data_IF_718174100125
#
_entry.id   IF_718174100125
#
_cell.length_a   1.000
_cell.length_b   1.000
_cell.length_c   1.000
_cell.angle_alpha   90.00
_cell.angle_beta   90.00
_cell.angle_gamma   90.00
#
_symmetry.space_group_name_H-M   'P 1'
#
loop_
_entity.id
_entity.type
_entity.pdbx_description
1 polymer ?
#
# COMPACT_ATOMS: atom_id res chain seq x y z
N UNK A 1 4.88 1.39 -39.84
CA UNK A 1 4.73 2.59 -39.46
C UNK A 1 5.39 2.47 -38.25
N UNK A 2 6.82 3.45 -38.47
CA UNK A 2 7.66 3.46 -37.10
C UNK A 2 7.34 4.47 -35.59
N UNK A 3 6.75 3.67 -34.60
CA UNK A 3 6.67 4.30 -33.73
C UNK A 3 7.62 5.29 -33.78
N UNK A 4 7.43 6.96 -33.74
CA UNK A 4 8.58 7.77 -33.29
C UNK A 4 8.68 7.71 -32.05
N UNK A 5 10.37 8.48 -31.77
CA UNK A 5 10.84 8.40 -30.27
C UNK A 5 10.49 9.06 -28.99
N UNK A 6 9.83 9.72 -29.16
CA UNK A 6 8.61 10.39 -28.32
C UNK A 6 7.66 9.35 -27.95
N UNK A 7 6.45 9.03 -28.61
CA UNK A 7 5.60 8.44 -28.90
C UNK A 7 6.56 6.78 -27.59
N UNK A 8 7.59 6.52 -27.81
CA UNK A 8 8.31 5.34 -27.48
C UNK A 8 8.71 5.89 -26.55
N UNK A 9 9.47 6.93 -26.68
CA UNK A 9 9.28 7.59 -24.28
C UNK A 9 8.04 7.06 -23.52
N UNK A 10 7.13 7.83 -24.27
CA UNK A 10 6.07 7.77 -23.46
C UNK A 10 5.54 6.34 -22.88
N UNK A 11 5.65 5.84 -23.91
CA UNK A 11 5.14 3.94 -23.56
C UNK A 11 6.43 3.36 -22.60
N UNK A 12 7.59 3.54 -22.99
CA UNK A 12 8.31 3.02 -21.89
C UNK A 12 8.08 4.05 -20.15
N UNK A 13 8.22 4.96 -20.13
CA UNK A 13 7.28 5.87 -19.03
C UNK A 13 5.81 5.25 -18.70
N UNK A 14 4.91 4.88 -19.21
CA UNK A 14 3.65 4.29 -19.08
C UNK A 14 3.81 2.75 -17.99
N UNK A 15 4.52 2.12 -19.18
CA UNK A 15 5.38 0.60 -18.00
C UNK A 15 5.51 1.20 -17.16
N UNK A 16 6.66 1.78 -16.55
CA UNK A 16 7.13 2.37 -15.34
C UNK A 16 6.27 2.46 -14.71
N UNK A 17 5.08 3.28 -14.74
CA UNK A 17 4.05 3.81 -14.08
C UNK A 17 3.02 2.30 -13.76
N UNK A 18 3.11 1.88 -14.63
CA UNK A 18 1.90 0.72 -14.19
C UNK A 18 3.40 -0.42 -13.38
N UNK A 19 3.68 -0.83 -13.25
CA UNK A 19 5.07 -1.41 -12.13
C UNK A 19 4.85 -0.44 -11.11
N UNK A 20 5.61 0.82 -10.88
CA UNK A 20 5.03 1.16 -9.84
C UNK A 20 3.99 1.19 -8.76
N UNK A 21 2.24 0.87 -9.99
CA UNK A 21 1.12 0.87 -9.19
C UNK A 21 0.72 -0.40 -8.31
N UNK A 22 1.54 -1.44 -9.40
CA UNK A 22 1.99 -2.83 -8.94
C UNK A 22 2.79 -3.17 -7.85
N UNK A 23 3.69 -2.15 -7.71
CA UNK A 23 4.59 -2.15 -5.97
C UNK A 23 3.78 -1.44 -4.97
N UNK A 24 3.09 -0.67 -5.39
CA UNK A 24 1.97 -0.01 -4.55
C UNK A 24 0.84 -0.98 -3.95
N UNK A 25 0.63 -0.72 -4.86
CA UNK A 25 -1.05 -2.16 -4.74
C UNK A 25 -0.46 -3.32 -3.45
N UNK A 26 0.47 -3.82 -4.28
CA UNK A 26 1.07 -5.19 -3.34
C UNK A 26 1.62 -4.77 -1.74
N UNK A 27 2.52 -3.50 -1.75
CA UNK A 27 2.60 -3.19 -0.17
C UNK A 27 1.31 -2.28 0.47
N UNK A 28 0.69 -1.97 0.22
CA UNK A 28 -1.06 -1.58 0.81
C UNK A 28 -1.56 -2.94 1.07
N UNK A 29 -1.68 -4.29 0.38
CA UNK A 29 -2.38 -5.24 0.65
C UNK A 29 -1.68 -5.79 2.16
N UNK A 30 0.20 -5.69 1.88
CA UNK A 30 0.58 -6.28 3.46
C UNK A 30 0.39 -5.33 4.71
N UNK A 31 -0.15 -4.17 4.45
CA UNK A 31 -0.48 -3.26 5.84
C UNK A 31 -1.86 -3.79 6.21
N UNK A 32 -2.68 -3.88 4.69
CA UNK A 32 -4.09 -4.96 5.33
C UNK A 32 -4.28 -5.69 6.11
N UNK A 33 -3.40 -6.46 5.94
CA UNK A 33 -3.47 -7.95 6.34
C UNK A 33 -3.06 -7.53 7.81
N UNK A 34 -1.58 -6.68 7.48
CA UNK A 34 -1.23 -6.32 9.52
C UNK A 34 -2.46 -5.46 10.56
N UNK A 35 -2.95 -5.20 9.54
CA UNK A 35 -3.72 -4.23 10.23
C UNK A 35 -5.01 -5.60 10.88
N UNK A 36 -5.53 -6.13 9.81
CA UNK A 36 -6.98 -6.87 9.79
C UNK A 36 -6.32 -8.35 10.94
N UNK A 37 -5.17 -8.21 11.12
CA UNK A 37 -4.34 -9.40 12.41
C UNK A 37 -4.74 -8.46 14.08
N UNK A 38 -3.77 -6.91 13.84
CA UNK A 38 -3.55 -6.19 14.59
C UNK A 38 -5.18 -5.95 15.19
N UNK A 39 -5.90 -5.56 14.61
CA UNK A 39 -7.65 -5.53 15.10
C UNK A 39 -8.01 -7.00 15.56
N UNK A 40 -7.58 -8.03 15.41
CA UNK A 40 -8.07 -9.14 15.69
C UNK A 40 -7.31 -9.42 16.83
N UNK A 41 -6.19 -9.11 17.07
CA UNK A 41 -5.78 -9.04 18.38
C UNK A 41 -6.14 -8.23 19.34
N UNK A 42 -6.27 -6.83 19.65
CA UNK A 42 -7.18 -5.98 19.76
C UNK A 42 -8.23 -6.76 20.71
N UNK A 43 -8.96 -7.16 19.65
CA UNK A 43 -10.22 -7.89 19.94
C UNK A 43 -10.05 -9.00 21.11
N UNK A 44 -9.69 -9.93 20.81
CA UNK A 44 -9.00 -11.21 21.78
C UNK A 44 -8.17 -10.94 22.66
N UNK A 45 -7.71 -9.47 22.96
CA UNK A 45 -7.32 -9.24 24.71
C UNK A 45 -8.53 -8.72 24.95
N UNK A 46 -9.84 -8.34 25.05
CA UNK A 46 -11.00 -7.68 25.27
C UNK A 46 -11.13 -8.27 27.30
N UNK A 47 -11.26 -9.85 26.85
CA UNK A 47 -11.23 -10.84 27.24
C UNK A 47 -10.22 -11.39 28.63
N UNK A 48 -8.92 -10.47 28.94
CA UNK A 48 -7.60 -11.39 29.24
C UNK A 48 -7.13 -10.52 29.97
N UNK A 49 -6.65 -11.36 31.09
CA UNK A 49 -5.69 -10.51 32.32
C UNK A 49 -4.27 -9.93 31.46
N UNK A 50 -3.88 -10.81 31.12
CA UNK A 50 -2.54 -10.69 30.81
C UNK A 50 -2.18 -11.06 28.93
N UNK A 51 -1.37 -11.07 28.45
CA UNK A 51 -1.03 -12.00 26.96
C UNK A 51 0.61 -11.53 27.20
N UNK A 52 1.50 -12.20 26.30
CA UNK A 52 2.63 -12.16 26.03
C UNK A 52 3.03 -11.48 24.66
N UNK A 53 4.04 -10.87 24.50
CA UNK A 53 4.38 -9.62 23.48
C UNK A 53 5.83 -10.26 22.99
N UNK A 54 6.22 -10.70 21.64
CA UNK A 54 7.90 -10.87 21.75
C UNK A 54 8.59 -10.12 21.31
N UNK A 55 9.35 -9.94 21.87
CA UNK A 55 10.74 -8.56 21.60
C UNK A 55 11.57 -9.20 21.27
N UNK A 56 12.49 -9.29 19.88
CA UNK A 56 13.29 -10.13 19.47
C UNK A 56 13.42 -11.50 19.51
N UNK A 57 13.83 -12.55 20.59
CA UNK A 57 13.65 -13.70 20.93
C UNK A 57 13.36 -14.06 21.99
N UNK A 58 12.38 -12.74 22.68
CA UNK A 58 12.20 -13.05 23.67
C UNK A 58 10.99 -13.22 24.25
N UNK A 59 9.83 -13.50 25.01
CA UNK A 59 8.47 -13.78 24.99
C UNK A 59 8.37 -12.81 26.73
N UNK A 60 7.81 -11.09 26.22
CA UNK A 60 7.76 -10.43 27.57
C UNK A 60 6.55 -11.20 27.92
N UNK A 61 5.91 -11.20 29.27
CA UNK A 61 4.59 -11.21 29.85
C UNK A 61 4.42 -9.90 30.21
N UNK A 62 2.83 -9.32 29.91
CA UNK A 62 2.44 -7.86 29.97
C UNK A 62 1.11 -8.13 29.82
N UNK A 63 0.10 -6.77 31.06
CA UNK A 63 -1.24 -7.01 31.12
C UNK A 63 -1.89 -6.79 30.25
N UNK A 64 -3.02 -6.65 29.98
CA UNK A 64 -4.30 -6.65 28.29
C UNK A 64 -4.20 -6.02 28.31
N UNK A 65 -4.61 -4.60 29.37
CA UNK A 65 -4.14 -3.05 28.60
C UNK A 65 -3.13 -2.59 28.45
N UNK A 66 -2.18 -2.80 29.04
CA UNK A 66 -0.46 -1.99 28.24
C UNK A 66 -0.59 -2.83 26.89
N UNK A 67 -0.87 -3.81 26.30
CA UNK A 67 -0.73 -4.66 25.12
C UNK A 67 -1.55 -4.03 23.99
N UNK A 68 -3.11 -3.76 25.26
CA UNK A 68 -3.96 -3.14 23.72
C UNK A 68 -3.68 -1.82 23.67
N UNK A 69 -3.08 -0.57 24.38
CA UNK A 69 -2.37 0.93 23.94
C UNK A 69 -1.49 0.11 23.24
N UNK A 70 -0.44 -0.75 22.88
CA UNK A 70 0.70 -1.02 22.10
C UNK A 70 -0.45 -1.02 20.53
N UNK A 71 -1.00 -2.08 20.75
CA UNK A 71 -1.24 -2.48 19.32
C UNK A 71 -2.65 -1.39 18.92
N UNK A 72 -3.20 -0.68 19.69
CA UNK A 72 -3.92 0.87 19.68
C UNK A 72 -2.53 1.55 18.54
N UNK A 73 -2.08 2.44 19.35
CA UNK A 73 -1.21 2.87 18.64
C UNK A 73 -0.30 2.33 17.44
N UNK A 74 0.14 0.94 16.99
CA UNK A 74 0.58 0.05 16.31
C UNK A 74 -0.85 0.26 14.90
N UNK A 75 -2.26 0.09 15.06
CA UNK A 75 -3.01 -0.05 14.09
C UNK A 75 -3.20 1.78 13.71
N UNK A 76 -2.96 2.74 14.59
CA UNK A 76 -3.23 3.99 13.68
C UNK A 76 -2.13 4.53 12.77
N UNK A 77 -0.79 3.96 13.26
CA UNK A 77 0.33 4.01 12.28
C UNK A 77 -0.05 2.81 11.10
N UNK A 78 -0.38 1.99 11.20
CA UNK A 78 -0.99 1.16 9.77
C UNK A 78 -1.91 1.96 9.13
N UNK A 79 -3.28 2.62 9.41
CA UNK A 79 -3.97 3.07 9.17
C UNK A 79 -3.83 4.07 8.52
N UNK A 80 -2.58 5.07 8.94
CA UNK A 80 -1.73 6.44 8.10
C UNK A 80 -1.32 6.12 6.87
N UNK A 81 -0.19 4.88 7.09
CA UNK A 81 -0.07 4.25 6.02
C UNK A 81 -0.42 3.59 5.26
N UNK A 82 -1.64 3.03 4.97
CA UNK A 82 -2.76 2.83 4.09
C UNK A 82 -3.03 3.63 3.67
N UNK A 83 -3.48 4.84 4.04
CA UNK A 83 -4.82 6.29 3.67
C UNK A 83 -2.97 7.06 2.58
N UNK A 84 -1.87 6.71 3.38
CA UNK A 84 -1.04 7.41 1.98
C UNK A 84 -0.31 6.35 1.19
N UNK A 85 -0.75 5.21 0.92
CA UNK A 85 -0.47 4.69 -0.13
C UNK A 85 -1.51 4.86 -1.14
N UNK A 86 -2.47 4.87 -0.55
CA UNK A 86 -4.28 4.63 -1.27
C UNK A 86 -3.88 6.35 -2.20
N UNK A 87 -3.84 7.33 -1.69
CA UNK A 87 -2.89 8.47 -2.29
C UNK A 87 -2.56 8.73 -3.19
N UNK A 88 -1.00 7.90 -2.74
CA UNK A 88 0.16 7.27 -4.19
C UNK A 88 -0.69 6.55 -4.89
N UNK A 89 -1.51 5.75 -5.06
CA UNK A 89 -2.27 4.94 -6.11
C UNK A 89 -2.81 5.63 -7.14
N UNK A 90 -3.84 6.86 -6.19
CA UNK A 90 -4.45 7.49 -7.21
C UNK A 90 -3.90 8.56 -8.25
N UNK A 91 -2.66 9.21 -7.48
CA UNK A 91 -1.93 10.19 -8.33
C UNK A 91 -1.43 9.16 -9.52
N UNK A 92 -0.53 8.04 -8.73
CA UNK A 92 -0.22 7.56 -9.90
C UNK A 92 -1.36 6.92 -11.77
N UNK A 93 -2.47 6.95 -10.64
CA UNK A 93 -3.63 6.18 -11.73
C UNK A 93 -3.66 7.03 -12.87
N UNK A 94 -3.65 8.77 -11.74
CA UNK A 94 -4.58 9.85 -12.74
C UNK A 94 -3.36 9.71 -13.93
N UNK A 95 -2.10 10.14 -12.99
CA UNK A 95 -0.38 10.39 -14.62
C UNK A 95 -0.59 8.82 -15.55
N UNK A 96 -0.67 7.82 -14.97
CA UNK A 96 -0.98 6.18 -15.95
C UNK A 96 -2.30 6.67 -17.21
N UNK A 97 -3.43 7.40 -16.92
CA UNK A 97 -4.40 7.36 -17.67
C UNK A 97 -4.08 8.71 -18.09
N UNK A 98 -3.81 10.31 -18.25
CA UNK A 98 -3.29 10.95 -18.65
C UNK A 98 -2.30 10.33 -19.84
N UNK A 99 -1.19 10.18 -19.28
CA UNK A 99 -0.34 9.50 -20.35
C UNK A 99 -0.90 8.62 -21.51
N UNK A 100 -1.44 7.05 -20.93
CA UNK A 100 -2.27 6.69 -21.76
C UNK A 100 -2.68 7.34 -23.12
N UNK A 101 -3.82 7.88 -22.33
CA UNK A 101 -4.40 8.90 -23.46
C UNK A 101 -3.31 9.67 -24.77
N UNK A 102 -2.52 10.60 -24.02
CA UNK A 102 -1.22 10.82 -24.95
C UNK A 102 -1.07 9.76 -26.14
N UNK A 103 -0.76 8.95 -25.26
CA UNK A 103 0.11 7.89 -26.69
C UNK A 103 -0.99 7.29 -27.43
N UNK A 104 -2.22 7.16 -26.96
CA UNK A 104 -3.27 6.63 -28.05
C UNK A 104 -3.81 8.24 -29.19
N UNK A 105 -3.90 8.42 -28.84
CA UNK A 105 -4.27 9.60 -29.41
C UNK A 105 -2.70 10.50 -30.34
N UNK A 106 -1.73 9.97 -30.27
CA UNK A 106 -0.16 9.57 -31.18
C UNK A 106 -0.21 8.84 -31.99
N UNK A 107 -0.67 7.82 -31.68
CA UNK A 107 -1.08 6.32 -32.43
C UNK A 107 -2.52 6.69 -33.55
N UNK A 108 -3.76 6.89 -33.25
CA UNK A 108 -4.54 7.02 -34.10
C UNK A 108 -4.15 8.24 -35.09
N UNK A 109 -3.66 9.40 -34.71
CA UNK A 109 -3.13 10.38 -35.68
C UNK A 109 -2.32 10.35 -36.75
N UNK A 110 -1.73 8.91 -36.56
CA UNK A 110 -0.73 8.73 -37.51
C UNK A 110 -0.97 7.42 -38.54
N UNK A 111 -2.18 6.83 -38.39
CA UNK A 111 -3.11 6.32 -39.18
C UNK A 111 -3.37 7.27 -40.58
#
# INVERSE_FOLDING_TARGET
>A
MKVDEQTQQKIKQLSLLEQNLQSTALQKQGFQVQLMETESAIDELKDKKSGYKIVANILIQSDAETLKKELEEKKEVLELRIKSLEKQESKLRDKASELQKQVMGQLESKE
#
